data_IF_256984101716
#
_entry.id   IF_256984101716
#
_cell.length_a   1.000
_cell.length_b   1.000
_cell.length_c   1.000
_cell.angle_alpha   90.00
_cell.angle_beta   90.00
_cell.angle_gamma   90.00
#
_symmetry.space_group_name_H-M   'P 1'
#
loop_
_entity.id
_entity.type
_entity.pdbx_description
1 polymer ?
#
# COMPACT_ATOMS: atom_id res chain seq x y z
N UNK A 1 -14.56 9.19 -1.70
CA UNK A 1 -15.63 9.07 -3.11
C UNK A 1 -14.04 8.18 -3.48
N UNK A 2 -14.78 7.06 -4.69
CA UNK A 2 -13.70 6.60 -5.44
C UNK A 2 -13.48 7.32 -6.46
N UNK A 3 -11.71 7.46 -6.94
CA UNK A 3 -11.57 8.27 -7.69
C UNK A 3 -10.48 6.89 -8.60
N UNK A 4 -10.01 8.16 -9.74
CA UNK A 4 -9.25 7.12 -10.65
C UNK A 4 -7.59 6.66 -9.45
N UNK A 5 -7.51 5.57 -9.57
CA UNK A 5 -6.01 5.04 -9.74
C UNK A 5 -4.67 6.09 -10.15
N UNK A 6 -3.87 5.91 -9.04
CA UNK A 6 -2.47 7.30 -9.57
C UNK A 6 -1.93 6.55 -10.95
N UNK A 7 -0.95 7.39 -11.84
CA UNK A 7 -0.10 6.91 -12.69
C UNK A 7 1.08 5.50 -11.99
N UNK A 8 1.13 4.68 -12.66
CA UNK A 8 2.14 3.77 -12.22
C UNK A 8 3.49 4.31 -11.37
N UNK A 9 3.79 3.72 -10.25
CA UNK A 9 5.14 3.92 -9.24
C UNK A 9 5.88 2.97 -8.39
N UNK A 10 7.08 3.33 -8.43
CA UNK A 10 7.41 2.48 -7.31
C UNK A 10 8.75 3.16 -6.26
N UNK A 11 8.28 2.48 -5.33
CA UNK A 11 9.06 2.94 -4.53
C UNK A 11 9.81 1.95 -3.33
N UNK A 12 11.33 2.20 -2.69
CA UNK A 12 11.95 1.40 -2.07
C UNK A 12 12.57 2.12 -1.04
N UNK A 13 12.36 1.83 0.20
CA UNK A 13 12.77 1.78 1.70
C UNK A 13 13.39 1.08 2.38
N UNK A 14 13.49 1.41 3.82
CA UNK A 14 14.02 0.30 4.77
C UNK A 14 12.46 0.36 6.28
N UNK A 15 12.06 -0.53 6.41
CA UNK A 15 11.35 -0.20 7.32
C UNK A 15 11.65 -1.76 8.57
N UNK A 16 10.56 -1.73 9.45
CA UNK A 16 11.20 -2.72 10.51
C UNK A 16 11.44 -4.19 10.09
N UNK A 17 10.85 -4.45 8.94
CA UNK A 17 11.37 -5.77 8.82
C UNK A 17 12.01 -5.73 7.62
N UNK A 18 13.11 -4.75 7.37
CA UNK A 18 14.57 -4.80 6.86
C UNK A 18 14.19 -4.03 5.28
N UNK A 19 14.16 -4.51 4.07
CA UNK A 19 13.70 -3.46 2.65
C UNK A 19 12.49 -3.99 2.30
N UNK A 20 12.08 -2.51 1.79
CA UNK A 20 10.56 -2.48 1.43
C UNK A 20 10.88 -2.22 0.01
N UNK A 21 10.02 -3.34 -1.54
CA UNK A 21 9.91 -2.78 -2.58
C UNK A 21 8.40 -2.73 -2.65
N UNK A 22 8.18 -1.50 -3.39
CA UNK A 22 6.83 -1.81 -3.64
C UNK A 22 6.53 -1.14 -5.24
N UNK A 23 5.78 -1.66 -5.94
CA UNK A 23 5.28 -1.19 -7.10
C UNK A 23 3.84 -1.48 -7.54
N UNK A 24 3.33 -0.26 -8.21
CA UNK A 24 1.99 0.01 -8.36
C UNK A 24 2.12 0.22 -9.95
N UNK A 25 0.99 -0.54 -10.37
CA UNK A 25 0.83 -0.57 -12.07
C UNK A 25 -1.18 -0.94 -12.05
N UNK A 26 -1.50 0.10 -12.42
CA UNK A 26 -3.29 0.29 -12.95
C UNK A 26 -3.19 -0.68 -13.40
N UNK A 27 -4.30 -1.49 -13.65
CA UNK A 27 -5.00 -2.44 -14.44
C UNK A 27 -5.94 -1.65 -15.34
N UNK A 28 -6.59 -1.07 -14.60
CA UNK A 28 -7.80 0.06 -15.47
C UNK A 28 -7.72 1.46 -14.80
N UNK A 29 -9.33 2.17 -14.99
CA UNK A 29 -9.15 3.65 -14.62
C UNK A 29 -9.52 3.71 -12.50
N UNK A 30 -9.61 2.22 -12.05
CA UNK A 30 -9.98 2.54 -11.13
C UNK A 30 -9.51 1.20 -9.89
N UNK A 31 -8.14 0.29 -10.60
CA UNK A 31 -7.95 -1.25 -9.94
C UNK A 31 -6.17 -0.89 -10.04
N UNK A 32 -5.68 -1.69 -9.41
CA UNK A 32 -4.15 -1.82 -10.03
C UNK A 32 -3.73 -3.06 -9.25
N UNK A 33 -2.81 -3.17 -9.34
CA UNK A 33 -1.76 -4.54 -8.74
C UNK A 33 -0.63 -3.50 -7.92
N UNK A 34 -0.22 -4.21 -6.75
CA UNK A 34 0.72 -3.60 -6.26
C UNK A 34 1.74 -4.95 -5.87
N UNK A 35 3.02 -4.70 -6.36
CA UNK A 35 3.69 -5.84 -6.40
C UNK A 35 4.64 -5.37 -5.03
N UNK A 36 4.56 -6.48 -3.69
CA UNK A 36 5.14 -6.08 -2.92
C UNK A 36 6.54 -6.69 -2.39
N UNK A 37 8.04 -6.50 -1.87
CA UNK A 37 8.35 -7.11 -0.88
C UNK A 37 8.78 -6.70 0.38
N UNK A 38 8.81 -7.11 1.26
CA UNK A 38 8.80 -6.71 2.72
C UNK A 38 9.95 -7.80 3.10
N UNK A 39 10.93 -7.36 3.77
CA UNK A 39 12.57 -8.66 4.01
C UNK A 39 12.45 -9.61 3.37
N UNK A 40 12.36 -9.62 1.89
CA UNK A 40 12.42 -10.57 1.03
C UNK A 40 11.56 -11.47 0.63
N UNK A 41 10.38 -11.49 1.35
CA UNK A 41 8.72 -11.99 1.12
C UNK A 41 8.38 -11.14 0.23
N UNK A 42 8.13 -11.70 -1.30
CA UNK A 42 7.67 -11.44 -2.34
C UNK A 42 5.70 -11.68 -2.14
N UNK A 43 4.96 -10.51 -2.59
CA UNK A 43 3.33 -10.55 -2.55
C UNK A 43 3.43 -9.78 -3.19
N UNK A 44 1.57 -10.22 -3.62
CA UNK A 44 0.79 -8.99 -4.60
C UNK A 44 -0.47 -8.65 -4.24
N UNK A 45 -0.72 -7.57 -3.75
CA UNK A 45 -1.62 -7.48 -3.65
C UNK A 45 -2.64 -6.36 -4.40
N UNK A 46 -4.21 -6.62 -4.66
CA UNK A 46 -5.14 -5.76 -5.01
C UNK A 46 -5.62 -4.00 -5.04
N UNK A 47 -5.29 -3.35 -5.34
CA UNK A 47 -6.15 -2.18 -4.77
C UNK A 47 -7.32 -2.23 -5.51
N UNK A 48 -8.33 -2.10 -4.27
CA UNK A 48 -9.82 -2.40 -4.80
C UNK A 48 -10.48 -0.96 -4.19
N UNK A 49 -10.24 -0.33 -4.33
CA UNK A 49 -10.16 1.29 -4.06
C UNK A 49 -9.23 2.51 -4.49
N UNK A 50 -9.61 3.51 -4.25
CA UNK A 50 -8.75 4.65 -4.23
C UNK A 50 -9.61 6.06 -4.32
N UNK A 51 -9.12 6.55 -3.11
CA UNK A 51 -10.06 7.56 -2.23
C UNK A 51 -8.96 9.20 -2.30
N UNK A 52 -10.09 9.98 -2.69
CA UNK A 52 -9.28 11.12 -2.91
C UNK A 52 -9.41 12.02 -1.75
N UNK A 53 -8.21 12.44 -0.90
CA UNK A 53 -8.35 13.13 0.33
C UNK A 53 -8.80 14.54 -0.12
N UNK A 54 -9.52 15.74 0.79
CA UNK A 54 -9.70 16.77 0.45
C UNK A 54 -8.26 17.89 -0.08
N UNK A 55 -6.91 17.02 0.11
CA UNK A 55 -6.04 18.34 -0.37
C UNK A 55 -5.86 17.43 -1.57
N UNK A 56 -6.58 16.64 -2.44
CA UNK A 56 -6.75 16.33 -3.95
C UNK A 56 -5.43 15.04 -4.04
N UNK A 57 -5.47 14.52 -2.65
CA UNK A 57 -4.33 13.27 -2.90
C UNK A 57 -4.86 12.25 -2.83
N UNK A 58 -4.26 11.01 -3.70
CA UNK A 58 -5.37 10.09 -4.37
C UNK A 58 -4.40 8.69 -3.65
N UNK A 59 -5.30 8.28 -2.55
CA UNK A 59 -4.90 7.10 -1.89
C UNK A 59 -5.45 5.43 -2.04
N UNK A 60 -4.94 5.01 -2.64
CA UNK A 60 -4.83 3.62 -3.01
C UNK A 60 -4.96 2.54 -2.07
N UNK A 61 -6.15 1.42 -2.37
CA UNK A 61 -6.33 1.01 -0.55
C UNK A 61 -6.89 -0.69 -1.19
N UNK A 62 -6.44 -1.56 -0.28
CA UNK A 62 -7.20 -2.93 -0.60
C UNK A 62 -6.67 -3.79 0.43
N UNK A 63 -7.03 -4.79 0.22
CA UNK A 63 -6.17 -6.01 1.66
C UNK A 63 -4.77 -6.86 0.80
N UNK A 64 -4.09 -6.77 2.25
CA UNK A 64 -2.98 -7.64 1.36
C UNK A 64 -2.98 -8.99 1.32
N UNK A 65 -2.47 -9.68 0.81
CA UNK A 65 -2.43 -11.10 0.23
C UNK A 65 -0.90 -12.12 0.23
N UNK A 66 -0.67 -12.85 0.86
CA UNK A 66 0.74 -13.52 1.52
C UNK A 66 1.29 -12.73 2.01
N UNK A 67 1.00 -11.74 3.08
CA UNK A 67 1.45 -11.16 4.40
C UNK A 67 1.25 -12.12 5.70
N UNK A 68 0.71 -13.08 5.89
CA UNK A 68 0.79 -14.27 7.10
C UNK A 68 2.36 -14.95 7.50
N UNK A 69 2.81 -15.47 6.17
CA UNK A 69 4.40 -15.81 7.07
C UNK A 69 4.92 -14.43 7.89
N UNK A 70 4.88 -13.03 7.21
CA UNK A 70 5.40 -11.82 8.12
C UNK A 70 4.69 -11.80 9.31
N UNK A 71 3.14 -11.76 9.08
CA UNK A 71 2.49 -11.17 10.04
C UNK A 71 1.33 -12.14 10.92
N UNK A 72 1.00 -13.40 10.60
CA UNK A 72 0.60 -14.45 10.84
C UNK A 72 -1.00 -13.83 10.51
N UNK A 73 -1.57 -13.03 9.90
CA UNK A 73 -2.45 -12.05 9.41
C UNK A 73 -2.73 -11.03 7.41
N UNK A 74 -3.89 -11.12 7.60
CA UNK A 74 -4.47 -9.85 6.66
C UNK A 74 -4.73 -8.74 7.09
N UNK A 75 -4.03 -7.65 6.33
CA UNK A 75 -4.75 -6.29 6.48
C UNK A 75 -5.14 -5.55 5.80
N UNK A 76 -6.20 -4.37 5.92
CA UNK A 76 -6.43 -3.42 4.91
C UNK A 76 -4.87 -2.54 5.12
N UNK A 77 -4.89 -1.92 3.61
CA UNK A 77 -3.86 -1.40 2.85
C UNK A 77 -3.90 0.31 2.68
N UNK A 78 -3.37 1.01 3.20
CA UNK A 78 -3.35 2.44 2.24
C UNK A 78 -2.15 2.73 2.15
N UNK A 79 -1.82 3.09 0.86
CA UNK A 79 -0.72 3.79 0.04
C UNK A 79 -0.87 5.02 -0.20
N UNK A 80 -0.14 5.87 0.59
CA UNK A 80 -0.02 7.29 0.97
C UNK A 80 1.17 8.15 0.27
N UNK A 81 1.12 7.73 -1.10
CA UNK A 81 2.51 8.27 -1.38
C UNK A 81 2.61 9.69 -1.61
N UNK A 82 1.62 10.79 -1.54
CA UNK A 82 1.62 11.66 -1.54
C UNK A 82 2.32 12.70 -0.36
N UNK A 83 2.09 11.53 0.96
CA UNK A 83 2.53 11.93 2.33
C UNK A 83 4.00 12.38 2.11
N UNK A 84 4.54 13.27 3.07
CA UNK A 84 6.11 13.33 3.20
C UNK A 84 7.14 13.02 4.39
N UNK A 85 7.25 12.00 4.81
CA UNK A 85 7.85 10.91 3.70
C UNK A 85 6.43 10.19 3.15
N UNK A 86 6.45 9.27 2.34
CA UNK A 86 5.58 8.56 1.77
C UNK A 86 5.46 7.50 2.60
N UNK A 87 4.29 6.91 3.29
CA UNK A 87 3.96 5.25 3.84
C UNK A 87 3.16 4.41 3.42
N UNK A 88 3.50 3.52 3.78
CA UNK A 88 2.30 2.34 3.87
C UNK A 88 1.10 2.20 5.31
N UNK A 89 -0.21 2.61 5.31
CA UNK A 89 -0.95 2.11 6.46
C UNK A 89 -1.21 1.01 6.80
N UNK A 90 -1.35 0.47 7.60
CA UNK A 90 -1.94 -0.99 8.07
C UNK A 90 -3.20 -0.96 8.37
N UNK A 91 -4.58 -1.31 8.46
CA UNK A 91 -5.42 -1.58 9.61
C UNK A 91 -6.12 -2.70 9.81
N UNK A 92 -6.36 -3.11 10.75
CA UNK A 92 -6.82 -4.60 11.12
C UNK A 92 -8.68 -4.25 10.92
N UNK A 93 -9.42 -4.62 12.35
CA UNK A 93 -10.74 -4.49 11.95
C UNK A 93 -11.11 -2.88 12.77
N UNK A 94 -10.97 -2.03 11.46
CA UNK A 94 -11.20 -0.63 11.80
C UNK A 94 -9.65 0.43 12.81
N UNK A 95 -8.77 -0.10 13.25
CA UNK A 95 -7.70 0.48 13.58
C UNK A 95 -6.76 0.22 13.18
N UNK A 96 -6.07 1.29 12.91
CA UNK A 96 -4.59 1.45 12.69
C UNK A 96 -3.47 0.23 13.18
N UNK A 97 -3.62 -0.64 12.59
CA UNK A 97 -2.49 -1.66 13.49
C UNK A 97 -0.81 -1.35 13.07
N UNK A 98 -0.72 -0.49 11.93
CA UNK A 98 0.56 -0.04 11.71
C UNK A 98 0.79 0.76 10.68
N UNK A 99 1.96 1.42 10.91
CA UNK A 99 2.51 2.42 9.71
C UNK A 99 3.80 2.15 9.32
N UNK A 100 4.32 2.06 8.09
CA UNK A 100 5.54 2.05 7.58
C UNK A 100 5.87 3.38 6.88
N UNK A 101 6.57 3.88 6.84
CA UNK A 101 7.49 5.11 6.24
C UNK A 101 8.49 5.09 5.67
N UNK A 102 8.43 5.52 4.39
CA UNK A 102 10.16 5.97 3.58
C UNK A 102 11.04 6.88 4.36
N UNK A 103 11.84 6.35 4.60
CA UNK A 103 13.06 7.51 5.41
C UNK A 103 13.69 8.39 4.05
#
# INVERSE_FOLDING_TARGET
MRTTVPAAFSLVFTGPEGPYTIRFQPTDKWDGRVDVSIGGVAMHWRVVDADQEASGAVVPGGMTSGSEPLWNDQYWFELRFSDAPPLIRYWGNQVVWREDRAA
#
